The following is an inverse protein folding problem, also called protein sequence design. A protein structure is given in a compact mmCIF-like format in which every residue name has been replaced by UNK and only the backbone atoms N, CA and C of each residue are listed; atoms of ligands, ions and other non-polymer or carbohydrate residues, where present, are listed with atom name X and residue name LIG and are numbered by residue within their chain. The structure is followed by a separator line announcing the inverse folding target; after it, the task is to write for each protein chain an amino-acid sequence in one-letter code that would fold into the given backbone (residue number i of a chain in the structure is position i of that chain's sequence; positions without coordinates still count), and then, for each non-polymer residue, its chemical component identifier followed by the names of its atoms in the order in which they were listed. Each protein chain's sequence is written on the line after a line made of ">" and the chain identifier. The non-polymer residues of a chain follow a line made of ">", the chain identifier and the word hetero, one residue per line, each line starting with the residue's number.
data_IF_655271422391
#
_entry.id   IF_655271422391
#
_cell.length_a   1.000
_cell.length_b   1.000
_cell.length_c   1.000
_cell.angle_alpha   90.00
_cell.angle_beta   90.00
_cell.angle_gamma   90.00
#
_symmetry.space_group_name_H-M   'P 1'
#
loop_
_entity.id
_entity.type
_entity.pdbx_description
1 polymer ?
#
# COMPACT_ATOMS: atom_id res chain seq x y z
N UNK A 1 39.96 34.35 -22.81
CA UNK A 1 39.33 33.79 -21.92
C UNK A 1 38.12 33.45 -21.72
N UNK A 2 37.11 33.89 -22.15
CA UNK A 2 35.72 33.20 -22.65
C UNK A 2 35.43 31.83 -22.96
N UNK A 3 36.73 31.25 -24.14
CA UNK A 3 35.98 30.50 -24.46
C UNK A 3 37.16 28.90 -23.22
N UNK A 4 37.60 29.16 -22.02
CA UNK A 4 37.62 28.64 -21.00
C UNK A 4 36.59 28.41 -20.10
N UNK A 5 35.71 29.36 -20.18
CA UNK A 5 34.61 29.04 -19.47
C UNK A 5 33.20 28.30 -19.70
N UNK A 6 33.10 28.24 -20.75
CA UNK A 6 32.19 27.27 -21.68
C UNK A 6 32.65 25.93 -21.70
N UNK A 7 33.98 24.97 -21.26
CA UNK A 7 34.10 24.13 -21.29
C UNK A 7 33.97 23.36 -19.96
N UNK A 8 34.00 24.38 -18.63
CA UNK A 8 33.66 23.90 -17.49
C UNK A 8 32.35 23.43 -16.56
N UNK A 9 31.47 23.81 -17.94
CA UNK A 9 30.05 23.67 -18.02
C UNK A 9 29.60 22.87 -18.30
N UNK A 10 30.23 22.20 -19.33
CA UNK A 10 29.83 20.60 -20.14
C UNK A 10 30.64 19.41 -19.56
N UNK A 11 31.40 19.58 -18.71
CA UNK A 11 31.85 18.42 -18.23
C UNK A 11 30.80 18.04 -16.77
N UNK A 12 30.43 18.40 -16.43
CA UNK A 12 29.53 18.62 -14.94
C UNK A 12 27.91 17.61 -15.05
N UNK A 13 27.70 17.67 -16.67
CA UNK A 13 26.61 16.96 -17.29
C UNK A 13 26.22 15.58 -17.36
N UNK A 14 27.89 15.11 -17.38
CA UNK A 14 28.05 13.53 -18.29
C UNK A 14 28.13 12.60 -16.91
N UNK A 15 28.28 13.02 -15.92
CA UNK A 15 28.40 12.45 -14.04
C UNK A 15 27.16 11.87 -13.76
N UNK A 16 26.12 12.68 -14.13
CA UNK A 16 24.93 12.86 -13.27
C UNK A 16 24.22 11.51 -13.73
N UNK A 17 24.63 11.42 -15.45
CA UNK A 17 23.44 9.74 -16.04
C UNK A 17 24.32 8.94 -15.46
N UNK A 18 25.32 8.80 -15.55
CA UNK A 18 26.13 7.33 -15.03
C UNK A 18 25.97 6.94 -13.29
N UNK A 19 26.06 7.85 -12.86
CA UNK A 19 25.41 7.77 -11.36
C UNK A 19 24.29 7.31 -10.88
N UNK A 20 23.21 7.26 -11.56
CA UNK A 20 21.71 7.37 -11.78
C UNK A 20 21.51 5.95 -12.09
N UNK A 21 22.23 5.38 -13.13
CA UNK A 21 21.82 4.20 -13.81
C UNK A 21 22.94 3.06 -12.95
N UNK A 22 23.71 3.49 -12.13
CA UNK A 22 24.69 2.66 -11.35
C UNK A 22 23.62 2.77 -9.83
N UNK A 23 22.89 3.59 -9.72
CA UNK A 23 22.67 3.50 -8.17
C UNK A 23 21.20 2.34 -8.47
N UNK A 24 20.33 2.65 -9.45
CA UNK A 24 19.31 1.55 -10.25
C UNK A 24 19.86 0.25 -10.50
N UNK A 25 20.88 0.12 -10.97
CA UNK A 25 21.48 -1.57 -11.07
C UNK A 25 22.04 -1.67 -9.82
N UNK A 26 22.76 -1.25 -8.91
CA UNK A 26 22.72 -1.86 -7.37
C UNK A 26 21.50 -1.79 -6.52
N UNK A 27 19.87 -0.99 -6.74
CA UNK A 27 18.74 -1.49 -5.92
C UNK A 27 18.40 -2.79 -6.79
N UNK A 28 18.50 -3.03 -7.82
CA UNK A 28 18.03 -4.03 -8.96
C UNK A 28 19.11 -5.41 -8.18
N UNK A 29 20.24 -5.57 -8.26
CA UNK A 29 20.72 -6.57 -7.46
C UNK A 29 20.44 -6.93 -6.17
N UNK A 30 20.53 -5.89 -5.68
CA UNK A 30 19.80 -5.79 -4.27
C UNK A 30 18.64 -6.94 -4.20
N UNK A 31 17.15 -6.80 -5.10
CA UNK A 31 16.23 -7.38 -5.60
C UNK A 31 16.82 -8.26 -5.44
N UNK A 32 18.00 -8.77 -6.35
CA UNK A 32 18.38 -10.00 -7.00
C UNK A 32 18.77 -11.08 -5.99
N UNK A 33 19.00 -10.67 -4.77
CA UNK A 33 19.28 -11.47 -3.40
C UNK A 33 18.34 -11.77 -2.94
N UNK A 34 16.63 -11.57 -3.22
CA UNK A 34 15.52 -11.44 -2.24
C UNK A 34 14.66 -12.79 -3.17
N UNK A 35 15.68 -13.34 -4.51
CA UNK A 35 15.09 -14.05 -5.19
C UNK A 35 15.75 -15.45 -5.01
N UNK A 36 16.84 -15.29 -3.75
CA UNK A 36 17.42 -16.38 -3.12
C UNK A 36 16.06 -17.19 -2.13
N UNK A 37 15.40 -16.38 -1.63
CA UNK A 37 14.13 -16.72 -1.01
C UNK A 37 12.82 -17.91 -1.33
N UNK A 38 13.16 -18.10 -2.92
CA UNK A 38 12.57 -18.85 -3.55
C UNK A 38 13.30 -20.48 -3.68
N UNK A 39 14.48 -20.43 -2.86
CA UNK A 39 15.36 -21.60 -2.81
C UNK A 39 14.22 -22.97 -2.37
N UNK A 40 13.35 -22.36 -1.43
CA UNK A 40 11.83 -23.49 -0.98
C UNK A 40 11.85 -23.99 -1.72
N UNK A 41 11.08 -23.57 -3.41
CA UNK A 41 10.21 -23.70 -4.49
C UNK A 41 11.28 -24.54 -5.14
N UNK A 42 12.48 -25.04 -5.25
CA UNK A 42 13.11 -25.89 -5.80
C UNK A 42 13.56 -26.97 -4.67
N UNK A 43 13.59 -26.93 -3.66
CA UNK A 43 13.56 -28.26 -2.83
C UNK A 43 11.99 -28.84 -3.03
N UNK A 44 10.77 -27.96 -2.86
CA UNK A 44 9.51 -28.79 -3.26
C UNK A 44 9.70 -29.25 -4.53
N UNK A 45 10.29 -28.93 -5.91
CA UNK A 45 10.57 -29.86 -7.01
C UNK A 45 11.05 -30.71 -6.50
N UNK A 46 12.19 -31.38 -5.59
CA UNK A 46 13.13 -32.64 -5.38
C UNK A 46 12.72 -33.72 -5.27
N UNK A 47 11.31 -33.61 -3.80
CA UNK A 47 10.27 -34.51 -3.09
C UNK A 47 8.98 -34.41 -4.47
N UNK A 48 8.90 -35.75 -4.47
CA UNK A 48 7.99 -36.46 -5.37
C UNK A 48 6.44 -36.30 -4.98
N UNK A 49 6.81 -36.29 -2.91
CA UNK A 49 5.12 -35.88 -2.66
C UNK A 49 5.01 -33.95 -2.74
N UNK A 50 5.96 -33.35 -2.35
CA UNK A 50 5.37 -31.89 -2.47
C UNK A 50 5.30 -31.72 -3.72
N UNK A 51 5.16 -31.99 -4.98
CA UNK A 51 5.13 -31.62 -6.39
C UNK A 51 4.06 -32.28 -6.58
N UNK A 52 3.42 -33.07 -6.21
CA UNK A 52 1.94 -33.65 -6.38
C UNK A 52 0.49 -32.39 -5.86
N UNK A 53 1.29 -32.48 -4.50
CA UNK A 53 0.37 -30.76 -3.57
C UNK A 53 0.00 -29.57 -4.38
N UNK A 54 1.49 -29.32 -4.67
CA UNK A 54 1.91 -28.11 -5.54
C UNK A 54 0.92 -27.83 -6.74
N UNK A 55 1.52 -29.29 -7.52
CA UNK A 55 0.43 -29.28 -8.91
C UNK A 55 -1.09 -29.46 -8.81
N UNK A 56 -1.40 -30.05 -8.11
CA UNK A 56 -2.52 -29.81 -7.06
C UNK A 56 -3.29 -28.64 -7.31
N UNK A 57 -3.21 -28.05 -6.33
CA UNK A 57 -3.06 -26.21 -6.17
C UNK A 57 -3.08 -25.65 -7.11
N UNK A 58 -2.13 -25.49 -8.06
CA UNK A 58 -1.71 -24.62 -9.61
C UNK A 58 -3.07 -25.66 -9.88
N UNK A 59 -2.65 -26.50 -10.01
CA UNK A 59 -4.25 -26.98 -11.43
C UNK A 59 -5.57 -26.60 -10.87
N UNK A 60 -5.59 -25.65 -9.51
CA UNK A 60 -7.20 -25.33 -9.19
C UNK A 60 -7.23 -24.36 -9.06
N UNK A 61 -6.25 -23.39 -9.10
CA UNK A 61 -6.43 -21.75 -9.43
C UNK A 61 -7.01 -21.25 -10.42
N UNK A 62 -7.25 -21.77 -11.62
CA UNK A 62 -7.19 -21.67 -13.03
C UNK A 62 -8.85 -21.03 -12.92
N UNK A 63 -9.42 -22.52 -12.10
CA UNK A 63 -11.02 -22.51 -11.96
C UNK A 63 -11.49 -21.43 -10.84
N UNK A 64 -10.59 -21.51 -10.14
CA UNK A 64 -11.01 -20.37 -8.85
C UNK A 64 -11.38 -18.85 -9.51
N UNK A 65 -9.70 -18.53 -10.32
CA UNK A 65 -9.97 -17.33 -10.98
C UNK A 65 -11.07 -16.49 -11.26
N UNK A 66 -12.06 -17.64 -11.92
CA UNK A 66 -13.36 -17.07 -12.64
C UNK A 66 -14.15 -16.47 -11.07
N UNK A 67 -13.94 -17.05 -10.27
CA UNK A 67 -15.21 -16.74 -9.00
C UNK A 67 -14.17 -15.54 -8.40
N UNK A 68 -13.18 -15.36 -8.37
CA UNK A 68 -12.67 -14.12 -7.99
C UNK A 68 -12.61 -13.21 -8.62
N UNK A 69 -12.64 -12.99 -9.75
CA UNK A 69 -13.09 -11.89 -10.62
C UNK A 69 -14.47 -11.29 -10.38
N UNK A 70 -15.23 -12.72 -10.19
CA UNK A 70 -16.64 -11.80 -10.04
C UNK A 70 -16.66 -11.55 -8.77
N UNK A 71 -16.12 -11.76 -7.58
CA UNK A 71 -16.31 -11.07 -6.14
C UNK A 71 -15.20 -9.82 -6.21
N UNK A 72 -14.10 -9.64 -7.11
CA UNK A 72 -13.57 -8.31 -6.82
C UNK A 72 -14.63 -7.60 -7.99
N UNK A 73 -15.36 -7.90 -8.58
CA UNK A 73 -16.15 -6.85 -9.51
C UNK A 73 -17.25 -6.17 -8.28
N UNK A 74 -17.63 -7.34 -7.44
CA UNK A 74 -18.70 -6.60 -6.27
C UNK A 74 -17.61 -5.90 -5.48
N UNK A 75 -16.53 -6.20 -5.02
CA UNK A 75 -16.08 -5.32 -3.68
C UNK A 75 -15.64 -3.95 -4.86
N UNK A 76 -15.35 -3.92 -6.26
CA UNK A 76 -14.86 -2.26 -6.50
C UNK A 76 -16.40 -1.76 -6.80
N UNK A 77 -17.55 -2.07 -6.62
CA UNK A 77 -18.99 -1.44 -6.35
C UNK A 77 -18.71 -0.87 -5.37
N UNK A 78 -18.66 -1.61 -4.10
CA UNK A 78 -18.83 -1.08 -3.24
C UNK A 78 -17.45 0.01 -2.53
N UNK A 79 -16.30 -0.53 -3.00
CA UNK A 79 -15.41 0.69 -2.96
C UNK A 79 -16.00 1.66 -3.62
N UNK A 80 -16.70 2.20 -4.87
CA UNK A 80 -16.79 3.21 -5.33
C UNK A 80 -18.08 4.08 -4.94
N UNK A 81 -19.10 3.20 -4.22
CA UNK A 81 -20.16 3.87 -3.14
C UNK A 81 -19.48 4.48 -1.92
N UNK A 82 -18.66 3.57 -0.88
CA UNK A 82 -17.59 3.89 -0.54
C UNK A 82 -17.19 5.33 -0.51
N UNK A 83 -16.48 5.25 -1.65
CA UNK A 83 -15.49 6.52 -1.60
C UNK A 83 -16.41 7.65 -2.17
N UNK A 84 -17.57 7.97 -2.46
CA UNK A 84 -18.65 8.34 -2.86
C UNK A 84 -19.13 9.02 -1.43
N UNK A 85 -19.24 8.30 -0.44
CA UNK A 85 -20.11 8.73 1.04
C UNK A 85 -18.47 8.59 2.44
N UNK A 86 -17.36 8.36 1.76
CA UNK A 86 -16.53 8.75 3.04
C UNK A 86 -15.48 9.11 2.66
N UNK A 87 -15.29 9.73 1.49
CA UNK A 87 -13.73 10.09 1.10
C UNK A 87 -13.61 11.43 1.76
N UNK A 88 -12.26 11.42 2.21
CA UNK A 88 -11.53 12.41 3.38
C UNK A 88 -11.86 12.34 4.47
N UNK A 89 -13.08 11.43 5.16
CA UNK A 89 -13.64 11.77 6.51
C UNK A 89 -13.17 10.84 7.19
N UNK A 90 -12.07 9.80 7.16
CA UNK A 90 -11.45 8.61 8.20
C UNK A 90 -10.60 9.35 8.83
N UNK A 91 -10.14 10.53 8.40
CA UNK A 91 -9.14 11.20 9.10
C UNK A 91 -9.51 11.73 10.74
N UNK A 92 -8.38 11.00 11.52
CA UNK A 92 -8.46 11.53 13.35
C UNK A 92 -7.54 11.92 13.61
N UNK A 93 -7.62 12.91 15.37
CA UNK A 93 -6.88 13.34 15.63
C UNK A 93 -6.22 12.62 16.58
N UNK A 94 -5.08 12.51 16.17
CA UNK A 94 -4.35 11.76 17.06
C UNK A 94 -3.19 12.40 18.36
N UNK A 95 -3.50 12.26 19.77
CA UNK A 95 -3.47 13.13 21.00
C UNK A 95 -2.49 11.90 22.21
N UNK A 96 -1.36 12.48 22.94
CA UNK A 96 -1.42 11.87 24.06
C UNK A 96 -2.29 11.68 24.93
N UNK A 97 -2.96 12.63 25.05
CA UNK A 97 -3.89 12.94 26.41
C UNK A 97 -5.47 13.16 26.21
N UNK A 98 -5.44 11.67 26.71
CA UNK A 98 -7.32 11.61 26.67
C UNK A 98 -8.28 12.68 26.81
N UNK A 99 -8.24 13.13 27.82
CA UNK A 99 -9.00 14.16 28.79
C UNK A 99 -9.12 15.29 27.80
N UNK A 100 -8.49 15.49 26.13
CA UNK A 100 -8.92 16.79 25.57
C UNK A 100 -9.72 16.18 24.64
N UNK A 101 -10.05 14.94 24.33
CA UNK A 101 -10.62 14.44 22.75
C UNK A 101 -12.45 15.05 23.08
N UNK A 102 -12.75 15.24 24.52
CA UNK A 102 -13.95 15.71 24.39
C UNK A 102 -14.12 17.25 23.60
N UNK A 103 -12.81 18.14 23.52
CA UNK A 103 -13.01 19.65 23.06
C UNK A 103 -12.60 19.71 21.57
N UNK A 104 -12.53 18.67 21.16
CA UNK A 104 -11.72 18.70 19.75
C UNK A 104 -12.96 18.28 18.74
N UNK A 105 -12.92 19.14 17.98
CA UNK A 105 -13.98 18.89 16.58
C UNK A 105 -13.62 19.59 15.67
N UNK A 106 -12.78 20.51 15.54
CA UNK A 106 -12.14 20.27 13.64
C UNK A 106 -10.86 20.42 13.98
N UNK A 107 -10.26 20.03 12.47
CA UNK A 107 -8.67 19.78 12.30
C UNK A 107 -7.90 20.85 13.02
N UNK A 108 -8.43 22.25 13.18
CA UNK A 108 -7.61 22.98 13.67
C UNK A 108 -7.44 22.79 14.98
N UNK A 109 -8.42 23.16 16.15
CA UNK A 109 -8.46 22.44 16.99
C UNK A 109 -7.23 21.60 17.78
N UNK A 110 -7.35 19.97 17.28
CA UNK A 110 -6.30 18.82 16.88
C UNK A 110 -4.92 19.86 16.73
N UNK A 111 -4.72 20.48 16.00
CA UNK A 111 -3.12 21.21 16.14
C UNK A 111 -2.90 22.08 16.38
N UNK A 112 -4.10 23.04 17.87
CA UNK A 112 -3.54 24.02 18.47
C UNK A 112 -3.62 23.38 19.86
N UNK A 113 -4.00 22.52 19.80
CA UNK A 113 -3.58 21.43 21.14
C UNK A 113 -2.40 20.30 21.10
N UNK A 114 -1.72 20.58 19.84
CA UNK A 114 -0.80 19.73 19.88
C UNK A 114 -0.62 18.59 18.97
N UNK A 115 -1.83 18.20 18.91
CA UNK A 115 -2.41 16.55 18.39
C UNK A 115 -1.97 16.78 16.90
N UNK A 116 -1.82 15.51 16.25
CA UNK A 116 -1.47 15.07 14.82
C UNK A 116 -2.82 14.67 14.15
N UNK A 117 -3.01 15.24 13.36
CA UNK A 117 -4.20 14.68 12.33
C UNK A 117 -3.88 13.61 10.81
N UNK A 118 -3.81 12.63 11.44
CA UNK A 118 -3.48 11.36 10.98
C UNK A 118 -4.88 10.57 10.24
N UNK A 119 -4.27 10.31 9.05
CA UNK A 119 -5.23 9.18 7.92
C UNK A 119 -5.18 7.45 8.58
N UNK A 120 -6.18 7.16 8.48
CA UNK A 120 -5.68 5.50 9.13
C UNK A 120 -5.02 4.76 7.53
N UNK A 121 -4.51 3.80 7.46
CA UNK A 121 -4.83 3.24 6.44
C UNK A 121 -5.55 2.52 5.69
N UNK A 122 -6.31 2.54 6.34
CA UNK A 122 -7.66 1.83 6.20
C UNK A 122 -8.77 3.00 5.85
N UNK A 123 -8.88 3.00 4.83
CA UNK A 123 -9.89 4.81 4.56
C UNK A 123 -10.46 4.10 2.96
N UNK A 124 -11.23 5.42 3.08
CA UNK A 124 -11.92 4.96 1.22
C UNK A 124 -11.83 6.57 0.38
N UNK A 125 -10.84 6.94 0.69
CA UNK A 125 -9.96 8.21 -0.25
C UNK A 125 -9.72 7.76 -1.71
N UNK A 126 -9.48 6.44 -2.29
CA UNK A 126 -9.49 5.85 -2.99
C UNK A 126 -9.92 4.84 -3.48
N UNK A 127 -10.67 4.40 -5.08
CA UNK A 127 -11.22 2.83 -5.25
C UNK A 127 -10.24 1.75 -4.67
N UNK A 128 -8.81 1.56 -4.91
CA UNK A 128 -8.16 0.44 -4.72
C UNK A 128 -7.86 0.82 -3.12
N UNK A 129 -7.80 1.68 -2.38
CA UNK A 129 -8.07 1.46 -0.57
C UNK A 129 -8.97 1.09 -0.01
N UNK A 130 -10.16 1.33 -0.73
CA UNK A 130 -11.04 1.03 -0.35
C UNK A 130 -11.35 -0.36 -0.38
N UNK A 131 -10.69 -0.88 -1.43
CA UNK A 131 -11.16 -2.38 -1.76
C UNK A 131 -10.09 -3.62 -1.33
N UNK A 132 -9.19 -3.06 -0.64
CA UNK A 132 -8.42 -3.01 0.59
C UNK A 132 -8.75 -3.17 1.51
N UNK A 133 -9.55 -1.78 2.14
CA UNK A 133 -10.26 -2.19 3.39
C UNK A 133 -11.24 -3.05 3.45
N UNK A 134 -12.10 -2.69 2.32
CA UNK A 134 -13.21 -4.03 2.34
C UNK A 134 -12.81 -5.44 2.17
N UNK A 135 -11.42 -5.75 1.91
CA UNK A 135 -10.95 -7.08 2.10
C UNK A 135 -10.80 -7.36 3.47
N UNK A 136 -9.90 -6.44 4.47
CA UNK A 136 -9.74 -6.40 5.57
C UNK A 136 -11.08 -6.77 6.46
N UNK A 137 -12.08 -6.26 6.09
CA UNK A 137 -13.74 -6.24 6.92
C UNK A 137 -13.99 -7.78 6.49
N UNK A 138 -14.04 -8.00 5.41
CA UNK A 138 -14.35 -9.28 5.14
C UNK A 138 -13.61 -10.40 5.36
N UNK A 139 -12.11 -10.18 5.71
CA UNK A 139 -10.72 -10.96 6.72
C UNK A 139 -11.40 -11.13 8.23
N UNK A 140 -12.77 -9.92 8.66
CA UNK A 140 -12.65 -9.93 9.75
C UNK A 140 -11.65 -9.13 10.95
N UNK A 141 -10.83 -8.95 10.62
CA UNK A 141 -9.13 -7.75 11.18
C UNK A 141 -9.59 -6.75 10.96
N UNK A 142 -9.93 -6.03 12.07
CA UNK A 142 -9.29 -4.62 11.91
C UNK A 142 -11.07 -3.95 11.53
N UNK A 143 -12.31 -4.51 11.44
CA UNK A 143 -13.13 -4.12 10.82
C UNK A 143 -14.12 -3.09 11.60
N UNK A 144 -13.98 -3.36 12.97
CA UNK A 144 -14.69 -2.83 14.16
C UNK A 144 -13.75 -0.59 14.12
N UNK A 145 -12.71 -0.59 13.75
CA UNK A 145 -12.16 0.17 13.54
C UNK A 145 -12.50 1.57 12.22
N UNK A 146 -12.58 0.44 11.33
CA UNK A 146 -13.27 0.54 9.87
C UNK A 146 -14.94 1.32 9.94
N UNK A 147 -15.52 0.36 11.10
CA UNK A 147 -17.05 0.47 11.15
C UNK A 147 -17.21 2.03 11.86
N UNK A 148 -16.49 1.82 13.29
CA UNK A 148 -16.33 3.17 13.95
C UNK A 148 -16.59 4.34 13.34
N UNK A 149 -15.06 4.38 12.64
CA UNK A 149 -14.82 5.32 11.41
C UNK A 149 -15.76 6.01 10.64
N UNK A 150 -16.57 5.35 9.83
CA UNK A 150 -18.00 5.34 9.54
C UNK A 150 -19.24 5.58 10.32
N UNK A 151 -19.46 5.62 11.15
CA UNK A 151 -20.45 5.50 12.14
C UNK A 151 -20.06 7.24 12.46
N UNK A 152 -18.93 7.69 12.75
CA UNK A 152 -18.46 9.07 13.23
C UNK A 152 -18.08 9.77 12.21
N UNK A 153 -18.20 8.97 10.93
CA UNK A 153 -17.84 9.73 9.72
C UNK A 153 -19.37 11.25 9.34
N UNK A 154 -18.71 12.43 9.71
CA UNK A 154 -20.13 13.59 9.43
C UNK A 154 -19.46 14.96 9.11
#
# INVERSE_FOLDING_TARGET
>A
TLKAMAAASTDQRNDQSDQGSIANSLQSVKALRALRALRPLRMISRNQGMKLIVNALLSSIPSMTNVTIVCCLFLLIFAIMGVDSFKGQFARCSIEDPAILEQIFTRLDCETMGGIWVNPEENFDNSLIGIRTLFEMMSTEGWIDVMEAGVYSV
#
